data_IF_299814479354
#
_entry.id   IF_299814479354
#
_cell.length_a   1.000
_cell.length_b   1.000
_cell.length_c   1.000
_cell.angle_alpha   90.00
_cell.angle_beta   90.00
_cell.angle_gamma   90.00
#
_symmetry.space_group_name_H-M   'P 1'
#
loop_
_entity.id
_entity.type
_entity.pdbx_description
1 polymer ?
#
# COMPACT_ATOMS: atom_id res chain seq x y z
N UNK A 1 -1.03 8.15 20.05
CA UNK A 1 -0.58 8.80 19.42
C UNK A 1 -1.66 9.36 18.02
N UNK A 2 -2.03 10.48 17.83
CA UNK A 2 -2.95 10.94 16.75
C UNK A 2 -2.00 10.82 15.53
N UNK A 3 -2.58 9.86 14.43
CA UNK A 3 -1.65 10.08 13.42
C UNK A 3 -1.66 11.30 12.53
N UNK A 4 -1.10 11.56 11.60
CA UNK A 4 -1.17 12.86 10.93
C UNK A 4 -0.85 12.40 9.29
N UNK A 5 -1.05 13.32 8.44
CA UNK A 5 -0.96 12.95 6.94
C UNK A 5 -1.05 11.64 6.57
N UNK A 6 -0.34 10.73 5.66
CA UNK A 6 -0.51 9.76 5.25
C UNK A 6 -1.43 8.51 6.21
N UNK A 7 -0.43 8.40 7.47
CA UNK A 7 -1.01 7.60 8.47
C UNK A 7 -2.39 8.28 9.71
N UNK A 8 -2.86 9.28 9.09
CA UNK A 8 -4.24 9.65 9.30
C UNK A 8 -5.33 8.68 8.43
N UNK A 9 -4.93 8.73 7.18
CA UNK A 9 -5.89 8.24 6.32
C UNK A 9 -5.94 6.78 6.51
N UNK A 10 -4.75 6.21 6.97
CA UNK A 10 -4.65 4.31 6.94
C UNK A 10 -5.10 4.46 8.15
N UNK A 11 -5.10 5.10 9.37
CA UNK A 11 -5.90 5.20 10.55
C UNK A 11 -7.61 4.86 10.68
N UNK A 12 -7.90 6.01 9.70
CA UNK A 12 -9.07 6.16 9.46
C UNK A 12 -10.06 4.87 8.94
N UNK A 13 -9.43 4.15 7.86
CA UNK A 13 -9.69 2.79 7.36
C UNK A 13 -9.90 1.90 7.75
N UNK A 14 -8.65 1.79 8.93
CA UNK A 14 -8.24 0.65 9.66
C UNK A 14 -7.33 1.26 10.53
N UNK A 15 -7.17 1.24 11.91
CA UNK A 15 -6.58 1.11 13.23
C UNK A 15 -5.41 0.03 13.18
N UNK A 16 -5.79 -1.46 12.65
CA UNK A 16 -5.44 -2.23 12.58
C UNK A 16 -3.40 -2.36 11.49
N UNK A 17 -4.25 -1.88 10.50
CA UNK A 17 -3.13 -1.66 9.25
C UNK A 17 -2.23 -0.15 9.97
N UNK A 18 -2.79 0.59 10.51
CA UNK A 18 -2.29 1.93 11.21
C UNK A 18 -0.93 0.89 11.97
N UNK A 19 -1.34 0.08 13.31
CA UNK A 19 -0.55 -0.16 13.93
C UNK A 19 0.14 -1.31 13.54
N UNK A 20 -0.01 -2.09 12.54
CA UNK A 20 1.04 -3.22 11.84
C UNK A 20 2.04 -2.11 10.95
N UNK A 21 1.86 -1.13 10.70
CA UNK A 21 3.08 -0.17 9.72
C UNK A 21 3.78 0.14 11.27
N UNK A 22 3.32 0.57 11.99
CA UNK A 22 4.59 0.80 13.27
C UNK A 22 4.69 -0.66 14.20
N UNK A 23 5.24 -1.59 14.16
CA UNK A 23 5.26 -2.64 14.08
C UNK A 23 6.25 -2.81 13.56
N UNK A 24 6.11 -2.86 11.89
CA UNK A 24 7.15 -2.71 11.07
C UNK A 24 8.37 -2.23 11.29
N UNK A 25 7.69 -0.62 11.64
CA UNK A 25 9.05 0.62 11.84
C UNK A 25 9.77 0.28 13.28
N UNK A 26 9.06 -0.36 14.34
CA UNK A 26 9.64 -0.75 15.59
C UNK A 26 10.28 -1.91 15.52
N UNK A 27 10.71 -2.71 14.71
CA UNK A 27 11.00 -4.03 14.40
C UNK A 27 12.58 -3.49 13.39
N UNK A 28 12.36 -2.54 12.29
CA UNK A 28 13.82 -1.81 11.80
C UNK A 28 14.56 -0.94 13.10
N UNK A 29 13.50 -0.52 14.02
CA UNK A 29 14.39 0.16 14.76
C UNK A 29 15.61 -0.45 15.85
N UNK A 30 13.92 -2.06 16.03
CA UNK A 30 15.48 -2.43 17.23
C UNK A 30 16.42 -3.62 16.35
N UNK A 31 16.34 -3.90 14.87
CA UNK A 31 17.74 -4.21 14.02
C UNK A 31 18.58 -2.98 14.96
N UNK A 32 18.38 -1.97 13.94
CA UNK A 32 19.29 -0.88 14.10
C UNK A 32 19.90 -0.86 15.32
N UNK A 33 18.86 -0.36 16.47
CA UNK A 33 19.73 -0.07 17.94
C UNK A 33 19.98 -1.16 18.75
N UNK A 34 19.46 -2.56 18.45
CA UNK A 34 19.67 -3.37 19.60
C UNK A 34 21.16 -4.11 18.99
N UNK A 35 21.69 -3.96 17.96
CA UNK A 35 22.69 -4.58 17.83
C UNK A 35 24.30 -3.96 17.92
N UNK A 36 25.04 -4.53 18.70
CA UNK A 36 26.19 -3.70 19.13
C UNK A 36 27.28 -3.19 17.64
N UNK A 37 28.38 -2.34 17.80
CA UNK A 37 28.30 -1.44 16.69
C UNK A 37 29.24 -2.12 15.44
N UNK A 38 29.51 -3.50 15.86
CA UNK A 38 29.89 -4.36 14.69
C UNK A 38 29.37 -4.70 13.90
N UNK A 39 27.99 -4.93 13.74
CA UNK A 39 26.97 -5.33 12.50
C UNK A 39 25.68 -4.05 12.20
N UNK A 40 26.26 -2.47 12.77
CA UNK A 40 25.19 -2.05 12.45
C UNK A 40 25.37 -1.60 10.97
N UNK A 41 24.59 -1.63 10.75
CA UNK A 41 24.46 -1.63 8.85
C UNK A 41 24.34 -2.80 7.67
N UNK A 42 24.57 -4.06 8.95
CA UNK A 42 24.72 -5.39 8.16
C UNK A 42 23.59 -5.34 6.81
N UNK A 43 23.43 -5.17 5.88
CA UNK A 43 22.18 -5.33 5.14
C UNK A 43 21.77 -6.79 5.12
N UNK A 44 23.04 -8.05 5.05
CA UNK A 44 22.87 -9.11 4.80
C UNK A 44 22.21 -9.73 6.28
N UNK A 45 22.05 -9.52 7.66
CA UNK A 45 21.39 -10.14 8.34
C UNK A 45 20.04 -10.42 8.16
N UNK A 46 20.08 -11.32 8.38
CA UNK A 46 18.34 -12.40 8.23
C UNK A 46 17.15 -11.54 9.24
N UNK A 47 17.58 -10.89 10.27
CA UNK A 47 16.77 -9.89 11.35
C UNK A 47 16.53 -8.38 10.73
N UNK A 48 17.36 -7.67 9.42
CA UNK A 48 17.22 -7.27 8.36
C UNK A 48 15.91 -7.18 7.78
N UNK A 49 16.09 -8.61 6.98
CA UNK A 49 15.73 -9.26 6.06
C UNK A 49 14.40 -9.19 6.77
N UNK A 50 13.75 -10.16 8.07
CA UNK A 50 12.58 -10.11 8.41
C UNK A 50 12.12 -8.70 8.70
N UNK A 51 13.03 -7.85 8.91
CA UNK A 51 12.15 -6.60 9.80
C UNK A 51 11.74 -5.50 8.51
N UNK A 52 12.72 -5.46 7.45
CA UNK A 52 12.40 -5.30 5.95
C UNK A 52 11.12 -5.51 5.78
N UNK A 53 10.77 -7.32 5.28
CA UNK A 53 10.06 -7.53 4.82
C UNK A 53 8.03 -7.32 5.61
N UNK A 54 8.02 -7.53 6.75
CA UNK A 54 7.40 -7.11 7.49
C UNK A 54 7.20 -5.77 7.63
N UNK A 55 7.70 -5.07 7.00
CA UNK A 55 7.43 -3.29 7.19
C UNK A 55 6.81 -2.75 5.43
N UNK A 56 7.73 -3.76 4.34
CA UNK A 56 7.26 -3.36 3.27
C UNK A 56 5.63 -4.14 2.77
N UNK A 57 5.80 -5.03 3.57
CA UNK A 57 4.36 -5.89 3.41
C UNK A 57 3.11 -5.19 4.05
N UNK A 58 3.28 -4.57 5.18
CA UNK A 58 2.52 -3.90 6.05
C UNK A 58 2.69 -2.59 5.76
N UNK A 59 3.41 -1.72 4.60
CA UNK A 59 3.35 -0.40 4.25
C UNK A 59 2.18 -0.86 2.35
N UNK A 60 2.40 -2.04 1.93
CA UNK A 60 2.03 -2.09 0.53
C UNK A 60 0.60 -2.52 0.81
N UNK A 61 0.00 -3.44 1.75
CA UNK A 61 -0.97 -3.55 2.32
C UNK A 61 -1.93 -1.92 2.92
N UNK A 62 -1.21 -1.23 3.50
CA UNK A 62 -1.79 0.31 4.59
C UNK A 62 -2.32 1.11 2.85
N UNK A 63 -0.87 0.72 1.79
CA UNK A 63 -1.86 1.77 0.72
C UNK A 63 -2.97 0.86 0.06
N UNK A 64 -2.38 -0.37 -0.65
CA UNK A 64 -3.48 -0.77 -1.49
C UNK A 64 -5.04 -0.35 -0.30
N UNK A 65 -5.47 -0.56 0.44
CA UNK A 65 -6.56 -0.08 1.14
C UNK A 65 -6.91 1.68 1.06
N UNK A 66 -5.59 2.22 1.73
CA UNK A 66 -6.19 2.92 1.00
C UNK A 66 -6.24 3.56 -0.69
N UNK A 67 -5.81 3.08 -1.55
CA UNK A 67 -6.36 3.00 -3.14
C UNK A 67 -7.71 2.46 -3.25
N UNK A 68 -7.64 1.43 -2.84
CA UNK A 68 -9.19 0.35 -2.57
C UNK A 68 -10.25 1.86 -2.18
N UNK A 69 -10.08 2.26 -1.20
CA UNK A 69 -11.00 3.26 -0.51
C UNK A 69 -11.21 3.97 -1.59
N UNK A 70 -10.40 5.14 -2.09
CA UNK A 70 -10.52 5.72 -3.19
C UNK A 70 -11.12 5.49 -4.19
N UNK A 71 -10.41 4.20 -4.68
CA UNK A 71 -11.29 3.18 -5.93
C UNK A 71 -12.96 3.42 -5.57
N UNK A 72 -13.29 3.06 -4.42
CA UNK A 72 -14.51 3.08 -4.02
C UNK A 72 -15.49 4.20 -4.16
N UNK A 73 -15.01 5.06 -3.58
CA UNK A 73 -15.51 6.65 -3.23
C UNK A 73 -15.43 7.05 -5.06
N UNK A 74 -14.84 6.94 -5.94
CA UNK A 74 -15.20 7.20 -7.08
C UNK A 74 -16.81 6.89 -8.25
N UNK A 75 -17.73 6.17 -7.48
CA UNK A 75 -18.80 5.80 -8.07
C UNK A 75 -19.58 7.09 -7.06
N UNK A 76 -19.49 7.95 -6.28
CA UNK A 76 -20.36 8.50 -5.83
C UNK A 76 -19.83 10.15 -6.31
N UNK A 77 -18.65 10.45 -6.80
CA UNK A 77 -17.98 12.11 -7.69
C UNK A 77 -18.22 11.62 -8.91
N UNK A 78 -18.26 13.33 -8.72
CA UNK A 78 -18.55 14.08 -10.58
C UNK A 78 -17.54 14.78 -10.40
N UNK A 79 -17.52 15.76 -11.54
CA UNK A 79 -16.47 16.29 -12.28
C UNK A 79 -15.37 16.89 -11.69
N UNK A 80 -14.79 17.98 -11.50
CA UNK A 80 -13.51 18.07 -11.09
C UNK A 80 -12.99 16.91 -9.68
N UNK A 81 -14.21 16.94 -8.52
CA UNK A 81 -13.89 15.82 -7.32
C UNK A 81 -13.28 14.65 -8.16
N UNK A 82 -14.00 13.44 -8.93
CA UNK A 82 -14.07 12.52 -9.56
C UNK A 82 -12.43 12.15 -10.04
N UNK A 83 -11.85 13.42 -10.80
CA UNK A 83 -10.87 14.12 -11.56
C UNK A 83 -10.00 13.82 -11.00
N UNK A 84 -9.85 14.89 -9.66
CA UNK A 84 -8.92 14.55 -8.51
C UNK A 84 -8.53 13.49 -7.66
N UNK A 85 -9.45 12.65 -7.62
CA UNK A 85 -9.93 11.33 -6.80
C UNK A 85 -8.99 10.21 -7.92
N UNK A 86 -9.42 10.56 -8.82
CA UNK A 86 -9.01 9.65 -9.95
C UNK A 86 -7.28 9.89 -10.67
N UNK A 87 -6.92 11.35 -10.43
CA UNK A 87 -5.91 11.31 -10.24
C UNK A 87 -5.09 11.11 -8.93
N UNK A 88 -5.25 10.63 -8.04
CA UNK A 88 -4.56 10.36 -6.50
C UNK A 88 -4.95 8.96 -6.49
N UNK A 89 -5.95 8.12 -7.23
CA UNK A 89 -5.61 6.90 -7.49
C UNK A 89 -4.32 6.40 -7.91
N UNK A 90 -4.57 7.13 -9.41
CA UNK A 90 -2.98 6.55 -10.59
C UNK A 90 -2.00 7.61 -9.85
N UNK A 91 -2.20 8.23 -9.10
CA UNK A 91 -0.42 8.49 -8.43
C UNK A 91 -0.14 7.90 -7.21
N UNK A 92 -1.04 7.48 -6.31
CA UNK A 92 -0.72 6.44 -5.55
C UNK A 92 -0.34 5.26 -5.95
N UNK A 93 -1.32 5.03 -6.93
CA UNK A 93 -1.12 3.57 -7.24
C UNK A 93 -0.30 2.89 -7.65
N UNK A 94 0.50 3.76 -8.16
CA UNK A 94 1.58 3.75 -9.14
C UNK A 94 2.52 2.64 -8.11
N UNK A 95 3.04 3.11 -6.99
CA UNK A 95 3.74 2.39 -5.72
C UNK A 95 3.69 0.78 -5.64
N UNK A 96 2.26 0.24 -5.85
CA UNK A 96 1.83 -0.76 -5.63
C UNK A 96 1.88 -1.58 -6.93
N UNK A 97 2.47 -0.99 -7.98
CA UNK A 97 2.78 -1.62 -9.83
C UNK A 97 4.13 -3.31 -9.32
N UNK A 98 5.38 -2.43 -8.71
CA UNK A 98 6.42 -3.34 -8.64
C UNK A 98 6.32 -4.59 -7.22
N UNK A 99 5.17 -4.31 -6.33
CA UNK A 99 5.38 -5.53 -5.65
C UNK A 99 4.11 -6.14 -5.34
N UNK A 100 2.81 -5.93 -6.67
CA UNK A 100 1.80 -6.49 -7.14
C UNK A 100 2.60 -7.17 -8.11
N UNK A 101 3.61 -6.95 -9.11
CA UNK A 101 4.05 -8.01 -9.79
C UNK A 101 4.81 -8.98 -9.40
N UNK A 102 5.43 -8.54 -8.23
CA UNK A 102 6.70 -9.44 -7.49
C UNK A 102 4.98 -10.96 -6.99
N UNK A 103 4.38 -10.42 -7.21
CA UNK A 103 2.74 -11.13 -6.23
C UNK A 103 2.18 -12.11 -7.02
N UNK A 104 2.01 -11.68 -8.17
CA UNK A 104 1.24 -12.12 -9.40
C UNK A 104 1.02 -11.24 -10.43
N UNK A 105 1.77 -11.56 -11.20
CA UNK A 105 1.92 -10.82 -12.39
C UNK A 105 0.48 -10.64 -12.90
N UNK A 106 0.10 -11.61 -12.95
CA UNK A 106 -1.95 -11.53 -13.89
C UNK A 106 -2.54 -9.94 -13.46
N UNK A 107 -2.73 -10.38 -12.40
CA UNK A 107 -3.53 -9.59 -11.38
C UNK A 107 -2.58 -7.83 -11.35
N UNK A 108 -1.32 -8.16 -11.22
CA UNK A 108 -0.92 -7.00 -11.81
C UNK A 108 -0.96 -5.94 -12.84
N UNK A 109 -0.94 -7.15 -14.08
CA UNK A 109 -1.63 -6.64 -15.76
C UNK A 109 -2.93 -5.79 -15.13
N UNK A 110 -3.71 -6.36 -14.82
CA UNK A 110 -5.27 -5.60 -14.52
C UNK A 110 -5.15 -4.86 -13.93
N UNK A 111 -4.92 -4.54 -12.84
CA UNK A 111 -4.50 -2.98 -12.01
C UNK A 111 -3.81 -2.33 -12.74
N UNK A 112 -2.39 -2.16 -13.46
CA UNK A 112 -1.49 -1.40 -14.12
C UNK A 112 -2.34 -0.84 -14.74
N UNK A 113 -2.81 -1.97 -15.99
CA UNK A 113 -3.93 -1.44 -16.85
C UNK A 113 -5.41 -0.24 -16.51
N UNK A 114 -5.72 -0.61 -15.54
CA UNK A 114 -6.51 0.30 -14.91
C UNK A 114 -6.21 1.94 -14.37
N UNK A 115 -4.60 1.50 -13.74
CA UNK A 115 -4.49 2.71 -13.76
C UNK A 115 -3.38 3.54 -14.77
N UNK A 116 -3.72 2.99 -16.14
CA UNK A 116 -3.06 3.42 -17.34
C UNK A 116 -4.68 4.24 -17.79
N UNK A 117 -5.79 3.92 -17.36
CA UNK A 117 -7.39 4.49 -17.96
C UNK A 117 -7.59 5.73 -16.85
N UNK A 118 -7.38 7.26 -18.30
CA UNK A 118 -7.74 8.37 -18.17
C UNK A 118 -9.44 8.11 -17.74
N UNK A 119 -10.24 7.17 -17.91
CA UNK A 119 -11.56 7.38 -17.98
C UNK A 119 -12.20 5.72 -18.03
N UNK A 120 -11.89 5.16 -16.70
CA UNK A 120 -12.21 3.44 -16.06
C UNK A 120 -13.62 3.74 -16.25
N UNK A 121 -14.11 2.69 -16.61
CA UNK A 121 -15.64 2.29 -16.21
C UNK A 121 -16.01 1.84 -14.95
N UNK A 122 -17.40 1.97 -14.65
CA UNK A 122 -17.53 1.25 -13.05
C UNK A 122 -17.28 -0.23 -13.50
N UNK A 123 -16.97 -1.09 -14.14
CA UNK A 123 -16.65 -2.46 -14.11
C UNK A 123 -15.49 -2.40 -14.14
N UNK A 124 -14.24 -1.58 -14.61
CA UNK A 124 -12.99 -1.65 -14.66
C UNK A 124 -12.32 -1.11 -13.46
N UNK A 125 -12.92 -0.75 -12.31
CA UNK A 125 -12.70 -0.26 -11.26
C UNK A 125 -13.03 -1.01 -10.56
N UNK A 126 -14.32 -2.17 -10.22
CA UNK A 126 -14.58 -3.15 -9.44
C UNK A 126 -14.15 -4.17 -10.12
N UNK A 127 -12.98 -4.68 -11.04
CA UNK A 127 -12.07 -5.35 -11.72
C UNK A 127 -10.92 -4.89 -11.02
N UNK A 128 -9.79 -3.25 -10.59
CA UNK A 128 -9.21 -3.19 -9.86
C UNK A 128 -9.01 -3.53 -8.57
N UNK A 129 -10.48 -3.21 -7.71
CA UNK A 129 -10.35 -3.34 -6.71
C UNK A 129 -10.32 -4.79 -6.50
N UNK A 130 -10.86 -5.49 -7.21
CA UNK A 130 -10.83 -7.20 -7.18
C UNK A 130 -9.48 -7.74 -7.17
N UNK A 131 -9.03 -7.04 -8.02
CA UNK A 131 -7.30 -7.54 -8.38
C UNK A 131 -6.74 -7.36 -7.19
N UNK A 132 -6.70 -5.71 -6.68
CA UNK A 132 -5.77 -5.11 -5.19
C UNK A 132 -6.15 -5.90 -4.19
N UNK A 133 -7.37 -6.39 -3.67
CA UNK A 133 -7.50 -7.46 -3.14
C UNK A 133 -6.72 -8.64 -2.93
N UNK A 134 -6.64 -9.29 -4.25
CA UNK A 134 -6.17 -10.41 -4.37
C UNK A 134 -4.89 -10.44 -4.20
N UNK A 135 -4.04 -9.06 -4.46
CA UNK A 135 -2.40 -8.54 -4.55
C UNK A 135 -2.28 -8.69 -2.93
N UNK A 136 -2.83 -7.75 -2.19
CA UNK A 136 -2.63 -7.44 -1.19
C UNK A 136 -3.52 -7.55 -0.07
N UNK A 137 -3.97 -9.46 0.12
CA UNK A 137 -4.66 -9.67 1.60
C UNK A 137 -4.32 -9.25 2.81
N UNK A 138 -5.36 -9.06 3.59
CA UNK A 138 -4.82 -9.08 4.89
C UNK A 138 -4.36 -10.02 5.62
N UNK A 139 -3.05 -9.17 6.14
CA UNK A 139 -2.35 -10.07 6.79
C UNK A 139 -2.34 -10.86 8.02
#
# INVERSE_FOLDING_TARGET
>A
GGAIGFGGFVKQISSQANQRVFDGLAAMRCWRNGYMSTEDGDVNDPLYGYGKAQLDQANNHALALVVRERMADQFGLCGSEADANWAFVQTAGQGLIKPAEDTDAGNAGIYTSLLANDNPSGDEIMGGIAALDALFPCP
#
